data_IF_884312848005
#
_entry.id   IF_884312848005
#
_cell.length_a   1.000
_cell.length_b   1.000
_cell.length_c   1.000
_cell.angle_alpha   90.00
_cell.angle_beta   90.00
_cell.angle_gamma   90.00
#
_symmetry.space_group_name_H-M   'P 1'
#
loop_
_entity.id
_entity.type
_entity.pdbx_description
1 polymer ?
#
# COMPACT_ATOMS: atom_id res chain seq x y z
N UNK A 1 -73.79 -0.17 19.17
CA UNK A 1 -74.41 0.56 17.44
C UNK A 1 -73.17 -0.18 17.06
N UNK A 2 -73.36 -1.34 16.54
CA UNK A 2 -73.33 -1.85 15.14
C UNK A 2 -72.83 -1.16 14.11
N UNK A 3 -71.54 -1.94 12.84
CA UNK A 3 -71.75 -3.55 12.42
C UNK A 3 -70.57 -4.04 11.75
N UNK A 4 -69.97 -4.36 11.64
CA UNK A 4 -69.93 -6.20 11.01
C UNK A 4 -69.74 -5.62 9.38
N UNK A 5 -68.98 -6.43 8.93
CA UNK A 5 -69.14 -7.18 7.30
C UNK A 5 -67.77 -7.37 6.74
N UNK A 6 -67.18 -8.74 6.84
CA UNK A 6 -66.84 -10.21 6.35
C UNK A 6 -66.88 -9.55 4.78
N UNK A 7 -65.39 -10.61 4.94
CA UNK A 7 -64.80 -11.39 3.79
C UNK A 7 -65.75 -10.99 2.38
N UNK A 8 -64.52 -11.31 1.31
CA UNK A 8 -64.41 -12.30 0.33
C UNK A 8 -63.50 -12.43 -0.37
N UNK A 9 -62.78 -14.39 -0.44
CA UNK A 9 -61.81 -14.36 -1.04
C UNK A 9 -62.82 -14.76 -2.54
N UNK A 10 -61.68 -14.98 -3.53
CA UNK A 10 -62.59 -15.27 -4.89
C UNK A 10 -61.31 -15.88 -5.82
N UNK A 11 -60.81 -17.10 -5.60
CA UNK A 11 -60.51 -17.82 -6.57
C UNK A 11 -60.64 -18.44 -7.85
N UNK A 12 -60.37 -18.78 -9.33
CA UNK A 12 -60.64 -19.01 -10.10
C UNK A 12 -59.58 -18.94 -11.39
N UNK A 13 -58.75 -20.38 -11.40
CA UNK A 13 -58.77 -21.51 -12.20
C UNK A 13 -59.14 -21.73 -13.52
N UNK A 14 -58.26 -22.02 -14.26
CA UNK A 14 -57.94 -22.77 -15.14
C UNK A 14 -58.74 -22.31 -16.66
N UNK A 15 -58.06 -22.30 -17.89
CA UNK A 15 -58.41 -23.15 -19.24
C UNK A 15 -57.10 -23.00 -19.69
N UNK A 16 -56.64 -24.22 -20.66
CA UNK A 16 -55.58 -23.97 -21.75
C UNK A 16 -56.45 -24.16 -22.90
N UNK A 17 -55.87 -23.21 -24.25
CA UNK A 17 -56.01 -23.75 -25.34
C UNK A 17 -54.97 -23.63 -26.21
N UNK A 18 -54.54 -25.03 -26.58
CA UNK A 18 -53.60 -24.72 -27.73
C UNK A 18 -54.48 -24.54 -29.11
N UNK A 19 -53.58 -23.89 -29.96
CA UNK A 19 -53.89 -24.11 -31.57
C UNK A 19 -52.75 -23.48 -31.99
N UNK A 20 -52.04 -25.05 -32.58
CA UNK A 20 -51.06 -25.03 -34.04
C UNK A 20 -51.50 -24.31 -35.01
N UNK A 21 -50.70 -23.53 -35.75
CA UNK A 21 -50.49 -23.22 -37.28
C UNK A 21 -48.82 -22.96 -37.68
N UNK A 22 -48.82 -24.28 -38.53
CA UNK A 22 -47.67 -24.19 -39.24
C UNK A 22 -47.60 -23.28 -40.24
N UNK A 23 -45.99 -22.69 -40.49
CA UNK A 23 -45.44 -22.75 -41.97
C UNK A 23 -45.21 -21.18 -41.89
N UNK A 24 -43.26 -21.54 -42.26
CA UNK A 24 -42.76 -20.15 -42.23
C UNK A 24 -40.95 -20.45 -42.39
N UNK A 25 -39.88 -20.97 -43.20
CA UNK A 25 -38.93 -21.03 -42.56
C UNK A 25 -38.41 -19.39 -43.06
N UNK A 26 -37.76 -19.00 -42.16
CA UNK A 26 -36.94 -17.72 -42.59
C UNK A 26 -35.75 -18.21 -41.57
N UNK A 27 -34.48 -18.52 -42.02
CA UNK A 27 -33.16 -18.64 -41.26
C UNK A 27 -32.60 -16.95 -41.02
N UNK A 28 -33.03 -17.18 -40.13
CA UNK A 28 -32.51 -15.53 -39.18
C UNK A 28 -31.01 -16.39 -38.04
N UNK A 29 -29.88 -15.76 -38.54
CA UNK A 29 -28.82 -15.79 -37.82
C UNK A 29 -28.98 -15.35 -36.64
N UNK A 30 -29.70 -15.87 -35.99
CA UNK A 30 -29.44 -15.44 -34.00
C UNK A 30 -28.05 -15.57 -33.70
N UNK A 31 -27.15 -14.74 -33.92
CA UNK A 31 -25.96 -14.64 -33.25
C UNK A 31 -26.70 -14.74 -32.00
N UNK A 32 -26.66 -15.28 -31.05
CA UNK A 32 -26.19 -15.46 -29.73
C UNK A 32 -25.10 -14.93 -29.16
N UNK A 33 -25.32 -13.45 -29.17
CA UNK A 33 -24.83 -12.93 -27.81
C UNK A 33 -24.74 -13.49 -26.48
N UNK A 34 -23.45 -14.34 -26.43
CA UNK A 34 -23.06 -14.99 -25.02
C UNK A 34 -22.63 -13.35 -23.94
N UNK A 35 -23.86 -12.95 -24.15
CA UNK A 35 -23.72 -12.10 -22.90
C UNK A 35 -22.86 -12.28 -21.81
N UNK A 36 -21.45 -12.91 -21.30
CA UNK A 36 -20.56 -13.33 -20.40
C UNK A 36 -21.32 -12.34 -19.57
N UNK A 37 -21.56 -13.13 -18.10
CA UNK A 37 -21.57 -12.06 -16.82
C UNK A 37 -20.38 -11.34 -17.06
N UNK A 38 -20.43 -10.26 -16.81
CA UNK A 38 -19.03 -9.37 -16.34
C UNK A 38 -19.19 -9.82 -14.56
N UNK A 39 -17.77 -10.67 -14.73
CA UNK A 39 -17.42 -11.48 -13.17
C UNK A 39 -17.56 -9.94 -12.32
N UNK A 40 -18.25 -10.01 -11.46
CA UNK A 40 -18.63 -9.05 -10.16
C UNK A 40 -17.39 -9.27 -9.79
N UNK A 41 -16.53 -7.80 -9.62
CA UNK A 41 -15.83 -7.08 -9.23
C UNK A 41 -15.23 -7.93 -7.97
N UNK A 42 -14.03 -9.07 -7.29
CA UNK A 42 -13.78 -9.63 -6.42
C UNK A 42 -14.19 -8.44 -5.20
N UNK A 43 -15.05 -9.19 -4.28
CA UNK A 43 -14.67 -7.93 -3.01
C UNK A 43 -13.26 -7.99 -2.60
N UNK A 44 -12.53 -6.55 -2.69
CA UNK A 44 -10.91 -6.76 -2.50
C UNK A 44 -10.17 -7.81 -1.47
N UNK A 45 -9.82 -8.22 -2.08
CA UNK A 45 -9.35 -9.50 -1.21
C UNK A 45 -8.30 -9.18 -0.25
N UNK A 46 -8.32 -9.24 1.29
CA UNK A 46 -7.73 -8.83 1.92
C UNK A 46 -6.00 -9.11 2.06
N UNK A 47 -5.77 -10.42 1.44
CA UNK A 47 -4.56 -11.22 0.58
C UNK A 47 -3.86 -10.22 -0.03
N UNK A 48 -4.69 -9.78 -1.04
CA UNK A 48 -3.49 -8.77 -2.18
C UNK A 48 -3.08 -7.64 -1.79
N UNK A 49 -1.97 -6.97 -2.22
CA UNK A 49 -1.10 -6.21 -2.42
C UNK A 49 -2.13 -4.80 -3.46
N UNK A 50 -2.12 -4.08 -2.89
CA UNK A 50 -2.88 -3.18 -3.87
C UNK A 50 -2.47 -1.53 -3.43
N UNK A 51 -2.29 -0.60 -4.82
CA UNK A 51 -1.69 1.02 -4.84
C UNK A 51 -2.58 1.46 -6.17
N UNK A 52 -2.16 2.56 -5.90
CA UNK A 52 -2.91 3.63 -7.08
C UNK A 52 -2.02 4.37 -7.46
N UNK A 53 -1.95 4.57 -8.96
CA UNK A 53 -0.85 5.35 -9.63
C UNK A 53 -1.96 6.40 -10.69
N UNK A 54 -0.64 7.57 -10.91
CA UNK A 54 -1.38 8.39 -11.85
C UNK A 54 -0.59 8.50 -13.04
N UNK A 55 -1.14 7.86 -14.19
CA UNK A 55 0.20 7.81 -15.02
C UNK A 55 0.55 9.03 -15.59
N UNK A 56 0.35 9.75 -15.88
CA UNK A 56 0.03 11.35 -16.43
C UNK A 56 1.47 11.82 -15.78
N UNK A 57 1.52 11.23 -14.30
CA UNK A 57 2.96 11.69 -14.00
C UNK A 57 4.47 11.42 -14.44
N UNK A 58 5.53 12.29 -14.32
CA UNK A 58 6.75 11.78 -14.83
C UNK A 58 6.88 10.59 -14.80
N UNK A 59 7.80 9.24 -16.11
CA UNK A 59 8.34 7.88 -15.61
C UNK A 59 7.96 7.71 -17.63
N UNK A 60 7.09 6.09 -17.32
CA UNK A 60 7.03 5.45 -18.60
C UNK A 60 6.00 6.45 -19.16
N UNK A 61 5.67 5.99 -20.48
CA UNK A 61 4.30 6.32 -21.33
C UNK A 61 3.46 7.21 -20.29
N UNK A 62 2.67 7.93 -20.93
CA UNK A 62 1.86 8.44 -19.65
C UNK A 62 0.14 7.51 -19.85
N UNK A 63 0.64 6.61 -20.87
CA UNK A 63 -0.46 5.65 -20.69
C UNK A 63 -0.45 4.36 -19.89
N UNK A 64 1.08 4.05 -19.17
CA UNK A 64 1.56 3.11 -18.82
C UNK A 64 1.79 3.36 -17.31
N UNK A 65 1.98 2.21 -16.64
CA UNK A 65 2.36 1.69 -15.38
C UNK A 65 3.77 0.33 -15.57
N UNK A 66 4.90 0.60 -15.06
CA UNK A 66 5.73 -0.64 -15.03
C UNK A 66 6.16 -1.28 -13.50
N UNK A 67 5.74 -2.41 -13.17
CA UNK A 67 5.65 -2.84 -11.86
C UNK A 67 7.10 -2.79 -11.90
N UNK A 68 7.71 -2.77 -10.84
CA UNK A 68 9.23 -2.19 -10.59
C UNK A 68 9.44 -3.57 -10.12
N UNK A 69 10.62 -4.25 -10.29
CA UNK A 69 10.89 -5.91 -9.35
C UNK A 69 12.27 -5.88 -9.32
N UNK A 70 12.67 -6.31 -8.25
CA UNK A 70 14.31 -6.86 -8.38
C UNK A 70 14.04 -8.20 -7.78
N UNK A 71 15.01 -8.67 -8.51
CA UNK A 71 15.68 -10.67 -8.05
C UNK A 71 14.56 -11.30 -8.54
N UNK A 72 14.36 -12.42 -8.25
CA UNK A 72 13.48 -13.66 -8.54
C UNK A 72 12.64 -14.11 -7.53
N UNK A 73 11.47 -15.05 -7.39
CA UNK A 73 10.78 -15.49 -6.69
C UNK A 73 8.96 -15.25 -6.70
N UNK A 74 9.27 -14.22 -8.18
CA UNK A 74 7.66 -14.21 -8.60
C UNK A 74 6.88 -14.86 -8.82
N UNK A 75 5.71 -15.45 -8.36
CA UNK A 75 4.74 -16.05 -9.18
C UNK A 75 3.02 -15.37 -8.59
N UNK A 76 2.70 -13.75 -9.45
CA UNK A 76 1.72 -13.34 -9.36
C UNK A 76 0.89 -12.87 -9.94
N UNK A 77 -0.58 -12.77 -9.83
CA UNK A 77 -1.44 -12.23 -10.35
C UNK A 77 -1.97 -10.68 -11.07
N UNK A 78 -1.82 -10.23 -11.71
CA UNK A 78 -2.09 -8.69 -11.06
C UNK A 78 -3.39 -8.08 -12.24
N UNK A 79 -3.89 -7.21 -11.72
CA UNK A 79 -5.18 -6.72 -12.30
C UNK A 79 -5.28 -5.03 -12.57
N UNK A 80 -4.96 -4.42 -13.51
CA UNK A 80 -4.32 -3.39 -13.74
C UNK A 80 -5.10 -2.27 -13.47
N UNK A 81 -6.34 -2.18 -13.43
CA UNK A 81 -7.15 -1.11 -12.82
C UNK A 81 -8.50 -1.34 -11.92
N UNK A 82 -7.81 -2.70 -11.13
CA UNK A 82 -9.08 -3.48 -10.54
C UNK A 82 -10.46 -3.55 -10.71
N UNK A 83 -10.47 -3.99 -11.72
CA UNK A 83 -11.93 -4.19 -12.43
C UNK A 83 -12.53 -5.49 -11.72
N UNK A 84 -11.76 -6.48 -11.61
CA UNK A 84 -11.86 -7.77 -11.46
C UNK A 84 -11.42 -8.71 -12.60
N UNK A 85 -10.79 -7.69 -13.44
CA UNK A 85 -10.44 -8.48 -14.41
C UNK A 85 -8.61 -8.64 -14.51
N UNK A 86 -8.17 -9.93 -14.20
CA UNK A 86 -6.56 -10.04 -14.53
C UNK A 86 -5.93 -10.19 -15.73
N UNK A 87 -5.15 -8.99 -15.71
CA UNK A 87 -4.57 -8.94 -17.10
C UNK A 87 -3.61 -10.00 -17.46
N UNK A 88 -3.09 -10.53 -16.34
CA UNK A 88 -2.07 -11.63 -16.43
C UNK A 88 -1.70 -12.60 -15.22
N UNK A 89 -1.57 -13.63 -15.07
CA UNK A 89 -1.23 -14.37 -14.05
C UNK A 89 -0.06 -15.07 -14.34
N UNK A 90 0.60 -15.96 -13.36
CA UNK A 90 1.70 -16.34 -12.96
C UNK A 90 2.96 -16.11 -13.71
N UNK A 91 3.15 -14.42 -13.03
CA UNK A 91 3.89 -13.62 -13.72
C UNK A 91 5.54 -13.71 -12.81
N UNK A 92 6.60 -13.66 -13.59
CA UNK A 92 7.97 -13.86 -12.48
C UNK A 92 8.87 -12.78 -12.86
N UNK A 93 8.23 -12.09 -13.84
CA UNK A 93 9.20 -10.64 -14.34
C UNK A 93 8.40 -9.49 -13.65
N UNK A 94 8.86 -8.69 -14.21
CA UNK A 94 8.37 -7.51 -14.60
C UNK A 94 6.94 -7.15 -15.36
N UNK A 95 5.68 -6.37 -15.26
CA UNK A 95 4.78 -6.39 -15.70
C UNK A 95 4.58 -5.18 -16.01
N UNK A 96 3.89 -4.53 -17.82
CA UNK A 96 3.62 -3.16 -17.66
C UNK A 96 2.67 -3.12 -17.92
N UNK A 97 1.51 -2.69 -17.22
CA UNK A 97 -0.03 -2.14 -17.06
C UNK A 97 0.07 -1.13 -18.13
N UNK A 98 -1.12 -1.41 -19.11
CA UNK A 98 -1.23 -0.38 -20.52
C UNK A 98 -2.47 -0.20 -20.60
N UNK A 99 -3.05 1.01 -20.56
CA UNK A 99 -4.02 1.89 -20.63
C UNK A 99 -4.74 2.59 -21.91
N UNK A 100 -6.12 2.74 -22.17
CA UNK A 100 -6.01 3.29 -23.52
C UNK A 100 -6.28 4.93 -23.30
N UNK A 101 -6.05 5.66 -22.22
CA UNK A 101 -6.25 6.58 -22.05
C UNK A 101 -5.42 7.26 -20.70
N UNK A 102 -4.40 8.16 -20.46
CA UNK A 102 -3.90 8.60 -18.84
C UNK A 102 -5.22 9.19 -18.34
N UNK A 103 -4.50 8.50 -16.65
CA UNK A 103 -5.21 8.35 -15.76
C UNK A 103 -5.27 8.27 -14.45
N UNK A 104 -5.87 8.24 -13.73
CA UNK A 104 -5.57 7.25 -12.28
C UNK A 104 -5.93 5.36 -12.53
N UNK A 105 -5.29 5.23 -11.91
CA UNK A 105 -5.55 3.40 -11.91
C UNK A 105 -5.10 3.22 -10.43
N UNK A 106 -6.09 2.30 -10.25
CA UNK A 106 -5.84 1.13 -8.89
C UNK A 106 -5.47 0.07 -9.07
N UNK A 107 -3.98 -0.47 -9.14
CA UNK A 107 -3.68 -1.90 -9.25
C UNK A 107 -3.59 -2.88 -8.53
N UNK A 108 -3.78 -4.06 -8.87
CA UNK A 108 -4.13 -4.76 -7.39
C UNK A 108 -2.98 -6.22 -7.89
N UNK A 109 -2.25 -6.64 -7.06
CA UNK A 109 -1.13 -7.81 -7.27
C UNK A 109 -1.47 -8.61 -6.11
N UNK A 110 -1.89 -9.95 -7.08
CA UNK A 110 -2.43 -11.64 -5.70
C UNK A 110 -1.19 -12.12 -5.95
N UNK A 111 -1.25 -13.42 -5.17
CA UNK A 111 -0.20 -14.06 -5.02
C UNK A 111 1.04 -14.00 -4.38
N UNK A 112 2.30 -14.83 -5.20
CA UNK A 112 3.75 -14.40 -4.75
C UNK A 112 4.66 -12.86 -5.05
N UNK A 113 4.82 -12.09 -4.29
CA UNK A 113 5.12 -10.85 -4.93
C UNK A 113 6.30 -10.34 -3.77
N UNK A 114 7.29 -10.80 -3.63
CA UNK A 114 8.31 -10.83 -2.51
C UNK A 114 9.13 -9.32 -2.50
N UNK A 115 9.01 -8.17 -3.64
CA UNK A 115 9.50 -6.93 -3.45
C UNK A 115 8.84 -6.27 -4.45
N UNK A 116 8.62 -5.11 -4.40
CA UNK A 116 8.54 -3.62 -4.96
C UNK A 116 9.76 -2.95 -4.69
N UNK A 117 10.40 -2.29 -5.80
CA UNK A 117 12.01 -1.98 -5.73
C UNK A 117 11.89 -0.51 -6.89
N UNK A 118 11.25 0.37 -6.53
CA UNK A 118 11.25 1.42 -7.17
C UNK A 118 12.39 1.97 -7.10
N UNK A 119 13.65 1.94 -5.80
CA UNK A 119 14.43 2.62 -5.69
C UNK A 119 15.53 4.03 -6.38
N UNK A 120 14.36 5.36 -6.41
CA UNK A 120 14.46 6.64 -7.12
C UNK A 120 14.45 6.28 -8.56
N UNK A 121 14.20 5.09 -8.82
CA UNK A 121 13.83 5.13 -10.68
C UNK A 121 12.80 4.92 -10.74
N UNK A 122 12.79 4.39 -12.65
CA UNK A 122 11.33 4.30 -13.01
C UNK A 122 9.94 5.10 -12.46
N UNK A 123 8.75 4.56 -12.62
CA UNK A 123 7.63 5.43 -12.46
C UNK A 123 7.51 5.44 -10.78
N UNK A 124 8.74 5.80 -10.23
CA UNK A 124 8.21 6.65 -8.96
C UNK A 124 7.30 7.80 -8.55
N UNK A 125 7.44 8.44 -9.66
CA UNK A 125 6.48 9.78 -9.52
C UNK A 125 5.32 9.40 -9.47
N UNK A 126 5.40 8.44 -10.67
CA UNK A 126 3.67 7.97 -10.30
C UNK A 126 2.82 7.40 -9.55
N UNK A 127 3.34 6.90 -8.86
CA UNK A 127 2.41 6.66 -7.05
C UNK A 127 2.22 7.32 -6.49
N UNK A 128 0.75 7.00 -6.07
CA UNK A 128 -0.15 7.95 -5.18
C UNK A 128 -0.40 7.67 -4.03
N UNK A 129 -0.76 6.36 -3.74
CA UNK A 129 -1.43 5.63 -2.54
C UNK A 129 -1.35 4.13 -2.49
N UNK A 130 -0.71 3.87 -1.24
CA UNK A 130 -0.60 2.14 -0.75
C UNK A 130 -1.94 2.35 0.09
N UNK A 131 -2.51 1.74 -0.86
CA UNK A 131 -4.49 1.18 -0.40
C UNK A 131 -4.30 -0.28 0.61
N UNK A 132 -3.45 -0.87 0.45
CA UNK A 132 -3.48 -2.65 1.17
C UNK A 132 -2.36 -3.01 0.40
N UNK A 133 -1.55 -3.36 1.98
CA UNK A 133 -0.33 -4.26 1.97
C UNK A 133 -0.76 -6.06 1.42
N UNK A 134 -1.89 -6.54 2.27
CA UNK A 134 -2.19 -7.64 1.76
C UNK A 134 -1.58 -8.40 2.76
N UNK A 135 -1.68 -9.94 2.78
CA UNK A 135 -0.94 -10.88 3.50
C UNK A 135 0.19 -11.19 2.46
N UNK A 136 0.76 -10.37 2.08
CA UNK A 136 2.20 -11.04 0.97
C UNK A 136 3.11 -10.71 1.86
N UNK A 137 4.18 -12.09 2.12
CA UNK A 137 5.01 -11.86 2.56
C UNK A 137 6.41 -11.44 2.23
N UNK A 138 6.64 -9.99 2.86
CA UNK A 138 7.83 -9.31 2.13
C UNK A 138 9.43 -9.81 2.37
N UNK A 139 9.77 -10.14 1.35
CA UNK A 139 11.07 -10.66 1.55
C UNK A 139 12.33 -8.98 1.66
N UNK A 140 12.08 -8.17 1.17
CA UNK A 140 12.64 -6.90 1.15
C UNK A 140 11.82 -5.36 0.98
N UNK A 141 11.88 -4.69 1.93
CA UNK A 141 10.93 -3.76 1.49
C UNK A 141 11.85 -2.40 1.50
N UNK A 142 13.42 -2.87 1.27
CA UNK A 142 14.45 -1.99 0.98
C UNK A 142 14.45 -0.98 -0.28
N UNK A 143 14.25 0.75 -0.42
CA UNK A 143 14.01 1.17 -1.15
C UNK A 143 12.77 0.77 -2.16
N UNK A 144 11.74 0.84 -1.19
CA UNK A 144 10.74 0.19 -2.36
C UNK A 144 9.77 1.44 -2.77
N UNK A 145 9.74 1.59 -1.87
CA UNK A 145 9.26 3.13 -2.72
C UNK A 145 10.03 4.85 -2.15
N UNK A 146 11.34 4.46 -2.63
CA UNK A 146 12.12 5.52 -2.20
C UNK A 146 11.92 6.28 -3.45
N UNK A 147 11.64 7.98 -3.29
CA UNK A 147 12.37 9.32 -4.42
C UNK A 147 10.34 8.98 -4.88
N UNK A 148 9.71 8.37 -4.17
CA UNK A 148 7.86 8.42 -4.55
C UNK A 148 7.40 9.15 -4.37
N UNK A 149 7.59 10.85 -4.66
CA UNK A 149 7.25 12.22 -4.08
C UNK A 149 5.65 12.27 -3.98
N UNK A 150 5.14 11.70 -4.49
CA UNK A 150 3.63 11.68 -4.75
C UNK A 150 2.91 10.97 -3.96
N UNK A 151 3.27 9.96 -3.15
CA UNK A 151 3.13 9.25 -2.55
C UNK A 151 2.47 9.13 -1.11
N UNK A 152 0.92 8.82 -0.97
CA UNK A 152 0.93 8.37 0.82
C UNK A 152 0.41 6.73 1.12
N UNK A 153 0.37 6.46 2.50
CA UNK A 153 0.18 5.73 2.56
C UNK A 153 -1.21 6.00 3.48
N UNK A 154 -2.53 4.87 2.70
CA UNK A 154 -3.88 4.93 3.53
C UNK A 154 -4.31 2.98 4.06
N UNK A 155 -3.26 2.62 3.56
CA UNK A 155 -3.68 1.07 3.68
C UNK A 155 -3.95 0.86 5.52
N UNK A 156 -5.09 0.24 6.01
CA UNK A 156 -5.19 0.18 7.29
C UNK A 156 -4.93 -1.07 8.06
N UNK A 157 -4.42 -1.92 7.03
CA UNK A 157 -3.71 -3.08 7.43
C UNK A 157 -1.81 -2.98 7.83
N UNK A 158 -1.16 -3.70 7.58
CA UNK A 158 0.17 -3.64 8.10
C UNK A 158 0.83 -4.88 7.23
N UNK A 159 2.20 -4.18 6.78
CA UNK A 159 3.15 -5.22 5.75
C UNK A 159 3.43 -6.16 6.65
N UNK A 160 3.63 -7.76 6.36
CA UNK A 160 4.46 -8.95 6.83
C UNK A 160 5.37 -8.78 7.17
N UNK A 161 6.63 -8.67 7.68
CA UNK A 161 7.97 -8.07 7.70
C UNK A 161 8.86 -9.62 7.87
N UNK A 162 7.90 -10.82 8.51
CA UNK A 162 8.29 -11.95 9.00
C UNK A 162 9.53 -12.42 7.90
N UNK A 163 9.62 -11.82 6.59
CA UNK A 163 10.63 -12.35 6.01
C UNK A 163 11.63 -11.46 5.67
N UNK A 164 11.84 -10.53 6.16
CA UNK A 164 13.13 -9.14 6.17
C UNK A 164 13.47 -8.51 7.32
N UNK A 165 14.64 -8.50 7.24
CA UNK A 165 15.42 -7.62 8.67
C UNK A 165 15.77 -5.92 8.19
N UNK A 166 15.66 -5.92 7.01
CA UNK A 166 15.70 -4.65 6.56
C UNK A 166 14.67 -3.71 5.84
N UNK A 167 14.23 -2.63 6.40
CA UNK A 167 13.53 -1.32 5.73
C UNK A 167 14.19 -0.75 5.15
N UNK A 168 15.50 -0.56 5.42
CA UNK A 168 16.17 0.63 4.37
C UNK A 168 15.43 1.28 3.32
N UNK A 169 15.44 2.76 3.77
CA UNK A 169 15.23 3.75 2.90
C UNK A 169 13.39 3.82 2.40
N UNK A 170 12.90 2.86 3.01
CA UNK A 170 11.77 2.21 1.77
C UNK A 170 10.64 3.67 1.66
N UNK A 171 10.62 4.51 2.61
CA UNK A 171 9.66 6.02 2.50
C UNK A 171 10.98 7.19 2.27
N UNK A 172 11.89 6.64 1.82
CA UNK A 172 13.02 8.34 1.43
C UNK A 172 12.57 9.07 0.01
N UNK A 173 12.22 10.17 0.64
CA UNK A 173 12.06 11.44 -0.55
C UNK A 173 10.56 11.22 -1.05
N UNK A 174 9.65 10.51 -0.06
CA UNK A 174 8.01 10.44 -0.37
C UNK A 174 7.62 12.47 0.52
N UNK A 175 7.93 13.03 -0.33
CA UNK A 175 7.58 13.93 0.16
C UNK A 175 5.96 14.18 0.64
N UNK A 176 5.29 13.87 0.03
CA UNK A 176 4.07 13.98 0.04
C UNK A 176 2.89 12.94 1.45
N UNK A 177 4.17 12.08 2.04
CA UNK A 177 3.77 11.15 2.70
C UNK A 177 3.35 11.95 4.37
N UNK A 178 1.69 11.72 4.83
CA UNK A 178 1.27 11.75 5.59
C UNK A 178 1.11 10.59 6.46
N UNK A 179 0.29 9.57 5.66
CA UNK A 179 -0.35 8.53 6.75
C UNK A 179 -1.10 8.75 7.52
N UNK A 180 -1.88 9.60 7.68
CA UNK A 180 -2.71 10.32 8.65
C UNK A 180 -4.09 9.14 8.96
N UNK A 181 -4.53 8.16 7.78
CA UNK A 181 -5.25 7.06 8.05
C UNK A 181 -4.76 5.71 7.99
N UNK A 182 -3.41 5.81 7.80
CA UNK A 182 -2.74 4.43 7.71
C UNK A 182 -2.58 3.63 9.09
N UNK A 183 -2.11 1.97 9.22
CA UNK A 183 -2.26 1.74 10.23
C UNK A 183 -0.68 1.89 10.38
N UNK A 184 -0.34 1.96 11.32
CA UNK A 184 1.29 2.36 11.60
C UNK A 184 2.13 1.44 13.07
N UNK A 185 1.20 0.68 13.05
CA UNK A 185 1.03 -0.48 14.09
C UNK A 185 2.33 -2.30 13.46
N UNK A 186 3.38 -1.69 12.92
CA UNK A 186 3.48 -2.25 12.40
C UNK A 186 4.76 -3.66 13.41
N UNK A 187 4.84 -4.78 13.03
CA UNK A 187 5.79 -5.43 13.64
C UNK A 187 7.11 -5.54 13.05
N UNK A 188 7.69 -4.74 13.79
CA UNK A 188 9.50 -5.11 13.03
C UNK A 188 10.18 -5.62 14.19
N UNK A 189 9.69 -6.61 15.09
CA UNK A 189 10.93 -7.16 15.92
C UNK A 189 11.49 -8.00 15.20
N UNK A 190 11.80 -8.04 13.75
CA UNK A 190 12.47 -9.07 12.80
C UNK A 190 13.87 -7.96 12.24
N UNK A 191 13.34 -6.67 12.27
CA UNK A 191 13.89 -5.39 11.21
C UNK A 191 15.10 -5.34 12.59
N UNK A 192 16.82 -5.37 11.50
CA UNK A 192 18.05 -4.86 12.52
C UNK A 192 18.49 -3.44 11.11
N UNK A 193 18.01 -2.86 10.38
CA UNK A 193 18.56 -1.73 9.67
C UNK A 193 17.03 -0.95 9.46
N UNK A 194 17.09 0.06 9.86
CA UNK A 194 16.06 1.29 9.41
C UNK A 194 16.06 2.57 8.63
N UNK A 195 17.50 2.12 8.50
CA UNK A 195 18.44 3.65 8.04
C UNK A 195 17.76 4.32 6.66
N UNK A 196 17.31 5.37 7.28
CA UNK A 196 16.47 6.38 6.12
C UNK A 196 15.66 5.77 5.79
N UNK A 197 14.81 5.40 6.62
CA UNK A 197 13.39 5.07 6.30
C UNK A 197 12.54 6.02 5.94
N UNK A 198 12.56 7.29 6.68
CA UNK A 198 11.68 8.36 6.73
C UNK A 198 12.48 9.72 6.22
N UNK A 199 13.76 9.62 5.82
CA UNK A 199 14.15 10.43 5.31
C UNK A 199 14.01 11.40 4.53
N UNK A 200 13.98 13.15 4.39
CA UNK A 200 13.19 13.58 3.63
C UNK A 200 11.56 13.45 2.98
N UNK A 201 11.03 13.04 4.39
CA UNK A 201 9.59 13.28 4.23
C UNK A 201 8.89 13.84 5.29
N UNK A 202 8.88 15.29 4.48
CA UNK A 202 8.75 16.40 5.22
C UNK A 202 7.39 16.38 6.04
N UNK A 203 6.36 15.76 5.36
CA UNK A 203 4.60 15.86 5.79
C UNK A 203 4.79 14.33 7.26
N UNK A 204 5.25 13.85 7.01
CA UNK A 204 5.07 12.57 7.81
C UNK A 204 5.06 12.84 9.66
N UNK A 205 3.86 12.40 10.78
CA UNK A 205 4.47 13.02 11.75
C UNK A 205 3.05 12.28 12.25
N UNK A 206 3.48 10.35 12.12
CA UNK A 206 2.57 9.46 12.99
C UNK A 206 3.36 8.91 13.92
N UNK A 207 2.51 8.30 14.88
CA UNK A 207 3.04 7.83 16.15
C UNK A 207 3.55 6.47 15.72
N UNK A 208 4.73 6.30 15.91
CA UNK A 208 5.65 5.02 15.83
C UNK A 208 6.17 4.33 17.12
N UNK A 209 5.66 4.32 18.14
CA UNK A 209 6.05 4.65 19.22
C UNK A 209 6.21 2.72 19.56
N UNK A 210 4.78 2.03 19.00
CA UNK A 210 5.13 0.64 18.91
C UNK A 210 5.89 0.04 18.11
N UNK A 211 6.93 0.35 17.41
CA UNK A 211 7.85 -0.40 16.84
C UNK A 211 9.12 -0.69 17.67
N UNK A 212 8.92 -2.18 17.87
CA UNK A 212 10.44 -3.29 18.53
C UNK A 212 11.06 -2.38 17.54
N UNK A 213 12.25 -2.13 18.11
CA UNK A 213 13.81 -1.64 17.39
C UNK A 213 14.50 -2.35 18.50
N UNK A 214 14.61 -3.79 19.13
CA UNK A 214 15.49 -3.56 20.30
C UNK A 214 16.28 -4.93 19.61
N UNK A 215 16.31 -5.03 18.25
CA UNK A 215 17.12 -5.71 17.02
C UNK A 215 17.77 -4.50 16.03
N UNK A 216 17.34 -2.90 16.25
CA UNK A 216 18.17 -2.94 15.51
C UNK A 216 19.44 -1.85 15.67
N UNK A 217 20.21 -2.11 14.38
CA UNK A 217 21.45 -1.69 14.46
C UNK A 217 22.15 -0.52 13.70
N UNK A 218 21.16 -0.53 12.64
CA UNK A 218 20.95 0.94 11.85
C UNK A 218 20.11 1.64 11.90
N UNK A 219 20.13 2.37 12.45
CA UNK A 219 19.13 3.90 12.79
C UNK A 219 19.82 5.10 11.58
N UNK A 220 20.87 5.24 11.08
CA UNK A 220 21.47 6.01 10.87
C UNK A 220 20.76 7.28 9.82
N UNK A 221 20.29 8.62 9.98
CA UNK A 221 19.24 9.40 9.08
C UNK A 221 17.61 8.65 8.95
N UNK A 222 17.48 8.00 9.93
CA UNK A 222 15.68 7.33 10.06
C UNK A 222 15.19 8.63 9.59
N UNK A 223 14.96 9.98 10.54
CA UNK A 223 14.11 11.09 10.26
C UNK A 223 14.83 12.26 9.73
N UNK A 224 16.04 12.13 8.89
CA UNK A 224 16.91 13.08 8.56
C UNK A 224 15.94 14.16 7.51
N UNK A 225 15.65 15.08 7.64
CA UNK A 225 14.92 16.09 6.86
C UNK A 225 13.57 15.62 7.29
N UNK A 226 13.09 14.69 8.13
CA UNK A 226 11.46 14.84 8.60
C UNK A 226 10.74 16.08 8.86
N UNK A 227 11.04 17.09 8.66
CA UNK A 227 10.76 18.26 9.15
C UNK A 227 9.87 18.13 10.25
N UNK A 228 8.50 17.83 9.65
CA UNK A 228 7.11 17.53 10.68
C UNK A 228 7.34 17.05 11.84
N UNK A 229 7.84 15.64 11.72
CA UNK A 229 8.27 14.79 12.57
C UNK A 229 8.12 14.88 13.75
N UNK A 230 7.32 14.61 14.92
CA UNK A 230 7.34 14.39 16.64
C UNK A 230 6.60 13.37 16.71
N UNK A 231 6.33 12.26 15.97
CA UNK A 231 5.94 11.11 16.85
C UNK A 231 4.36 10.99 17.09
N UNK A 232 3.92 12.08 16.27
CA UNK A 232 2.32 12.44 16.66
C UNK A 232 1.81 13.44 17.38
N UNK A 233 3.20 13.84 18.38
CA UNK A 233 2.92 14.84 19.65
C UNK A 233 3.20 13.41 21.04
N UNK A 234 3.29 12.39 20.84
CA UNK A 234 3.65 11.40 21.67
C UNK A 234 4.56 10.65 21.76
N UNK A 235 4.99 10.84 23.24
CA UNK A 235 6.30 10.82 23.93
C UNK A 235 6.63 8.81 23.62
N UNK A 236 5.78 8.14 23.33
CA UNK A 236 5.71 6.50 23.69
C UNK A 236 7.60 6.81 22.74
N UNK A 237 8.02 7.01 22.05
CA UNK A 237 9.28 7.02 21.17
C UNK A 237 9.99 6.25 22.60
N UNK A 238 10.07 7.25 23.47
CA UNK A 238 10.76 7.30 25.22
C UNK A 238 11.62 5.62 25.38
N UNK A 239 10.43 4.60 24.83
CA UNK A 239 10.25 3.65 25.07
C UNK A 239 11.23 2.49 24.72
N UNK A 240 11.97 3.32 23.33
CA UNK A 240 12.46 2.26 22.05
C UNK A 240 13.60 1.60 23.25
N UNK A 241 14.03 0.86 22.81
CA UNK A 241 15.44 -0.20 23.49
C UNK A 241 15.66 -0.28 21.76
N UNK A 242 17.00 0.80 22.58
CA UNK A 242 17.96 0.97 21.65
C UNK A 242 19.71 0.02 21.73
N UNK A 243 19.22 -0.06 22.48
CA UNK A 243 20.61 -0.56 23.56
C UNK A 243 21.23 -1.68 22.35
N UNK A 244 21.35 -2.04 20.81
CA UNK A 244 21.93 -2.58 20.14
C UNK A 244 21.81 -1.82 19.48
N UNK A 245 21.88 -0.36 19.01
CA UNK A 245 21.88 0.48 17.81
C UNK A 245 23.07 1.01 17.79
N UNK A 246 24.31 0.83 16.67
CA UNK A 246 25.51 1.50 16.27
C UNK A 246 25.23 2.92 15.96
N UNK A 247 24.87 2.74 15.37
CA UNK A 247 24.65 3.76 13.74
C UNK A 247 23.14 4.68 14.22
N UNK A 248 23.49 5.81 14.98
CA UNK A 248 22.25 6.83 14.91
C UNK A 248 22.56 8.42 14.25
N UNK A 249 23.92 8.37 13.26
CA UNK A 249 24.30 9.72 12.82
C UNK A 249 22.86 9.97 11.72
N UNK A 250 23.18 11.58 11.81
CA UNK A 250 21.89 11.88 11.50
C UNK A 250 20.60 11.65 11.62
N UNK A 251 20.29 11.30 12.62
CA UNK A 251 18.71 10.60 12.74
C UNK A 251 17.47 11.52 12.79
N UNK A 252 17.93 12.64 13.26
CA UNK A 252 17.05 13.28 13.37
C UNK A 252 17.34 15.26 13.18
N UNK A 253 18.87 14.79 12.19
CA UNK A 253 19.00 15.87 11.27
C UNK A 253 17.68 17.37 10.18
N UNK A 254 17.93 18.15 10.95
CA UNK A 254 16.60 18.85 10.05
C UNK A 254 15.28 18.45 10.40
N UNK A 255 14.92 17.66 11.38
CA UNK A 255 14.03 16.89 12.08
C UNK A 255 13.38 18.45 12.70
N UNK A 256 12.92 18.82 12.25
CA UNK A 256 12.72 20.66 13.12
C UNK A 256 11.43 20.97 13.54
N UNK A 257 10.57 19.85 13.76
CA UNK A 257 9.52 19.73 15.02
C UNK A 257 9.69 18.98 16.05
N UNK A 258 10.85 17.63 16.19
CA UNK A 258 11.15 17.26 16.57
C UNK A 258 11.85 17.57 18.46
N UNK A 259 10.99 17.08 19.37
CA UNK A 259 11.32 17.43 20.87
C UNK A 259 10.47 16.25 21.86
N UNK A 260 10.89 14.98 21.79
CA UNK A 260 10.63 13.94 22.29
C UNK A 260 11.64 13.39 23.47
N UNK A 261 11.12 13.31 24.84
CA UNK A 261 12.02 12.68 25.71
C UNK A 261 12.92 11.43 25.61
N UNK A 262 13.43 11.37 25.01
CA UNK A 262 14.76 10.39 24.54
C UNK A 262 15.75 10.38 25.52
N UNK A 263 15.73 10.64 26.41
CA UNK A 263 17.00 10.75 27.51
C UNK A 263 17.48 9.21 28.01
N UNK A 264 16.03 8.96 28.38
CA UNK A 264 16.28 7.11 28.57
C UNK A 264 16.84 6.04 27.62
N UNK A 265 17.24 6.61 26.04
CA UNK A 265 17.77 5.99 25.49
C UNK A 265 18.97 5.47 26.03
N UNK A 266 18.82 4.07 25.47
CA UNK A 266 20.42 3.46 25.84
C UNK A 266 21.96 3.57 24.83
N UNK A 267 22.60 4.16 24.73
CA UNK A 267 23.60 4.57 23.55
C UNK A 267 24.69 4.08 24.08
N UNK A 268 25.07 3.77 24.57
CA UNK A 268 26.41 2.75 25.27
C UNK A 268 27.21 1.94 23.53
N UNK A 269 26.26 1.14 23.36
CA UNK A 269 27.18 1.07 21.84
C UNK A 269 26.59 2.03 20.59
N UNK A 270 26.65 3.08 21.07
CA UNK A 270 26.39 3.53 19.67
C UNK A 270 27.50 3.92 19.77
N UNK A 271 28.31 3.64 18.34
CA UNK A 271 29.28 4.38 17.55
C UNK A 271 29.34 5.57 16.69
N UNK A 272 28.43 5.50 15.79
CA UNK A 272 28.02 6.74 14.73
C UNK A 272 26.97 7.53 15.91
N UNK A 273 27.35 8.96 15.56
CA UNK A 273 25.93 10.07 16.16
C UNK A 273 26.28 11.32 16.07
N UNK A 274 26.81 11.03 14.71
CA UNK A 274 27.13 12.44 14.00
C UNK A 274 26.37 13.50 13.40
N UNK A 275 26.29 14.89 13.89
CA UNK A 275 24.98 15.37 13.16
C UNK A 275 23.38 14.80 14.07
N UNK A 276 23.41 14.09 14.70
CA UNK A 276 22.43 13.59 15.24
C UNK A 276 21.57 14.22 14.88
N UNK A 277 21.11 15.42 15.75
CA UNK A 277 20.35 16.54 16.11
C UNK A 277 20.92 17.81 15.41
N UNK A 278 21.39 17.90 14.49
CA UNK A 278 21.94 19.17 13.94
C UNK A 278 20.23 19.65 12.76
N UNK A 279 20.24 20.93 13.47
CA UNK A 279 18.91 21.50 12.80
C UNK A 279 17.46 20.87 13.43
N UNK A 280 17.89 20.21 14.33
CA UNK A 280 16.46 19.56 15.50
C UNK A 280 15.90 21.04 16.08
N UNK A 281 15.81 22.17 15.50
CA UNK A 281 15.50 23.22 16.30
C UNK A 281 14.89 22.97 17.82
N UNK A 282 13.52 22.53 17.38
CA UNK A 282 12.74 22.20 18.47
C UNK A 282 12.95 21.16 19.87
N UNK A 283 14.11 20.46 19.69
CA UNK A 283 14.89 19.74 20.41
C UNK A 283 15.82 20.48 21.47
N UNK A 284 15.16 19.90 22.65
CA UNK A 284 15.72 20.63 23.96
C UNK A 284 15.87 19.84 25.24
#
# INVERSE_FOLDING_TARGET
>A
MNRCWKTKRLEFGLAIKALAVTIGVLAAFSGTMFYSPKAAADAINDTDFVFTVDTRKPGSPDTQFVIPIRGGGYNYTIDCNNDGTVEATAQTGSYTCSYATPGVYTIRIGGVFPEFYLNNGGDKLKMISIDQWGKNKWRSLVASFYGAANMDVKATDTPDLSQTDSIYSVFRGNTSLKGENANWNWDTSTITNMGGVFSDTENFNQNIGSWDVSNVVFAGGLFNNATAFNNGGSDSIKNWNTGKTTAMNAMFQNAVKFNQPIGSWDVSKAELMSEMFNGARAFN
#
